data_IF_199507641977
#
_entry.id   IF_199507641977
#
_cell.length_a   1.000
_cell.length_b   1.000
_cell.length_c   1.000
_cell.angle_alpha   90.00
_cell.angle_beta   90.00
_cell.angle_gamma   90.00
#
_symmetry.space_group_name_H-M   'P 1'
#
loop_
_entity.id
_entity.type
_entity.pdbx_description
1 polymer ?
#
# COMPACT_ATOMS: atom_id res chain seq x y z
N UNK A 1 -17.42 4.86 -10.60
CA UNK A 1 -16.32 5.03 -10.76
C UNK A 1 -15.47 3.94 -10.42
N UNK A 2 -14.24 3.64 -11.35
CA UNK A 2 -13.20 2.91 -11.74
C UNK A 2 -12.44 2.67 -9.99
N UNK A 3 -12.59 1.93 -9.49
CA UNK A 3 -11.55 1.72 -8.49
C UNK A 3 -9.92 1.61 -8.83
N UNK A 4 -8.89 2.10 -8.46
CA UNK A 4 -7.56 2.03 -9.15
C UNK A 4 -7.74 0.75 -8.23
N UNK A 5 -7.05 -0.46 -9.30
CA UNK A 5 -6.13 -1.36 -9.03
C UNK A 5 -4.96 -1.55 -7.76
N UNK A 6 -4.20 -0.69 -7.65
CA UNK A 6 -3.38 -0.22 -7.13
C UNK A 6 -3.42 0.68 -5.78
N UNK A 7 -2.51 0.26 -4.64
CA UNK A 7 -2.51 1.43 -3.96
C UNK A 7 -0.81 1.94 -3.70
N UNK A 8 -0.58 3.17 -3.79
CA UNK A 8 0.60 3.33 -3.26
C UNK A 8 1.12 3.90 -1.61
N UNK A 9 1.58 3.55 -0.91
CA UNK A 9 1.74 3.61 0.34
C UNK A 9 2.63 4.10 0.44
N UNK A 10 2.65 5.52 1.40
CA UNK A 10 3.87 6.48 1.53
C UNK A 10 4.38 6.81 2.77
N UNK A 11 3.51 5.88 3.63
CA UNK A 11 3.48 5.97 5.25
C UNK A 11 4.61 4.72 5.90
N UNK A 12 5.66 4.55 6.26
CA UNK A 12 6.22 3.39 6.97
C UNK A 12 5.37 2.84 7.64
N UNK A 13 4.48 3.43 8.49
CA UNK A 13 3.97 3.21 9.59
C UNK A 13 2.52 1.91 9.15
N UNK A 14 2.08 2.69 8.02
CA UNK A 14 1.52 1.80 6.86
C UNK A 14 1.97 0.59 6.37
N UNK A 15 3.10 1.18 5.81
CA UNK A 15 3.62 0.02 5.07
C UNK A 15 3.67 -1.63 6.21
N UNK A 16 4.44 -0.97 7.36
CA UNK A 16 4.45 -2.09 8.49
C UNK A 16 2.69 -3.11 8.78
N UNK A 17 1.62 -1.92 8.83
CA UNK A 17 0.77 -2.87 9.49
C UNK A 17 0.36 -3.87 7.86
N UNK A 18 0.31 -3.19 6.64
CA UNK A 18 0.17 -3.88 5.63
C UNK A 18 0.59 -5.72 5.64
N UNK A 19 2.54 -5.03 5.76
CA UNK A 19 3.22 -6.45 5.89
C UNK A 19 2.79 -7.37 6.80
N UNK A 20 2.42 -6.72 7.93
CA UNK A 20 2.13 -7.83 9.24
C UNK A 20 0.92 -8.70 8.71
N UNK A 21 -0.09 -7.84 8.17
CA UNK A 21 -1.46 -8.50 8.14
C UNK A 21 -1.60 -9.31 6.55
N UNK A 22 -0.50 -9.62 5.67
CA UNK A 22 0.14 -10.46 4.57
C UNK A 22 -0.43 -9.58 3.67
N UNK A 23 -0.92 -8.44 3.01
CA UNK A 23 -1.16 -7.85 2.14
C UNK A 23 0.38 -7.59 1.18
N UNK A 24 -0.61 -7.89 -0.40
CA UNK A 24 -0.10 -8.73 -1.73
C UNK A 24 0.96 -7.06 -1.88
N UNK A 25 2.31 -7.21 -1.42
CA UNK A 25 3.41 -6.26 -1.83
C UNK A 25 4.06 -6.23 -3.40
N UNK A 26 3.28 -5.82 -4.18
CA UNK A 26 3.82 -5.78 -5.46
C UNK A 26 5.61 -5.16 -5.83
N UNK A 27 6.07 -3.85 -5.45
CA UNK A 27 7.08 -3.30 -5.39
C UNK A 27 7.50 -2.30 -4.19
N UNK A 28 8.63 -1.99 -3.75
CA UNK A 28 9.44 -0.74 -3.18
C UNK A 28 10.39 0.09 -4.69
N UNK A 29 9.83 1.28 -4.52
CA UNK A 29 10.68 2.19 -4.71
C UNK A 29 10.89 3.40 -4.37
N UNK A 30 11.50 3.92 -5.26
CA UNK A 30 11.52 5.60 -5.54
C UNK A 30 10.67 6.39 -6.28
N UNK A 31 9.74 7.23 -5.60
CA UNK A 31 9.42 8.71 -7.12
C UNK A 31 10.78 9.01 -7.33
N UNK A 32 10.33 9.80 -8.28
CA UNK A 32 10.53 10.89 -8.98
C UNK A 32 11.19 12.49 -8.11
N UNK A 33 10.72 12.27 -6.61
CA UNK A 33 11.00 13.48 -6.07
C UNK A 33 11.95 12.58 -4.59
N UNK A 34 12.88 11.57 -4.76
CA UNK A 34 13.09 10.71 -4.16
C UNK A 34 12.97 10.42 -2.59
N UNK A 35 11.12 9.96 -3.12
CA UNK A 35 10.49 9.58 -1.82
C UNK A 35 10.08 7.96 -2.04
N UNK A 36 10.09 7.09 -0.86
CA UNK A 36 9.98 5.99 -1.20
C UNK A 36 8.68 5.23 -0.96
N UNK A 37 8.33 4.55 -1.74
CA UNK A 37 6.76 3.88 -1.68
C UNK A 37 6.42 2.65 -2.04
N UNK A 38 5.86 2.08 -0.90
CA UNK A 38 5.46 0.70 -1.95
C UNK A 38 3.96 0.73 -2.33
N UNK A 39 4.21 -0.24 -3.14
CA UNK A 39 3.23 -0.46 -4.51
C UNK A 39 2.19 -1.85 -3.66
N UNK A 40 1.06 -2.17 -3.72
CA UNK A 40 0.13 -2.80 -3.23
C UNK A 40 -0.69 -3.11 -4.28
N UNK A 41 -1.37 -4.85 -4.60
CA UNK A 41 -2.50 -5.07 -4.87
C UNK A 41 -3.72 -4.08 -4.24
N UNK A 42 -4.93 -4.06 -4.73
CA UNK A 42 -5.80 -3.09 -3.78
C UNK A 42 -6.96 -4.34 -3.34
N UNK A 43 -6.16 -5.44 -2.90
CA UNK A 43 -7.28 -6.55 -1.95
C UNK A 43 -8.14 -6.26 -0.93
N UNK A 44 -9.05 -7.07 -0.65
CA UNK A 44 -9.65 -7.00 0.53
C UNK A 44 -8.66 -7.13 1.84
N UNK A 45 -7.28 -7.17 1.93
CA UNK A 45 -6.59 -7.15 3.11
C UNK A 45 -6.38 -5.42 3.04
N UNK A 46 -6.03 -4.98 2.55
CA UNK A 46 -5.74 -3.36 2.18
C UNK A 46 -7.14 -2.57 2.39
N UNK A 47 -7.91 -3.16 1.57
CA UNK A 47 -9.28 -2.20 1.84
C UNK A 47 -9.54 -2.16 3.43
N UNK A 48 -9.36 -3.43 3.92
CA UNK A 48 -10.12 -3.32 5.75
C UNK A 48 -8.62 -2.71 5.98
N UNK A 49 -8.11 -2.80 6.00
CA UNK A 49 -6.96 -1.82 6.75
C UNK A 49 -7.13 -0.53 6.55
N UNK A 50 -7.45 0.45 5.81
CA UNK A 50 -7.36 1.22 5.18
C UNK A 50 -8.76 1.98 5.73
N UNK A 51 -9.96 0.97 5.84
CA UNK A 51 -10.85 1.40 6.48
C UNK A 51 -11.51 1.40 7.96
N UNK A 52 -10.20 0.77 8.19
CA UNK A 52 -9.75 0.44 9.79
C UNK A 52 -9.41 1.67 10.40
N UNK A 53 -8.65 2.71 9.69
CA UNK A 53 -8.13 3.77 10.02
C UNK A 53 -8.77 5.39 9.95
#
# INVERSE_FOLDING_TARGET
>A
MTQSKYFFCYSVNLHRKLRKAGASLICEALSTRNKRFWLYEKDETVERILSSM
#
